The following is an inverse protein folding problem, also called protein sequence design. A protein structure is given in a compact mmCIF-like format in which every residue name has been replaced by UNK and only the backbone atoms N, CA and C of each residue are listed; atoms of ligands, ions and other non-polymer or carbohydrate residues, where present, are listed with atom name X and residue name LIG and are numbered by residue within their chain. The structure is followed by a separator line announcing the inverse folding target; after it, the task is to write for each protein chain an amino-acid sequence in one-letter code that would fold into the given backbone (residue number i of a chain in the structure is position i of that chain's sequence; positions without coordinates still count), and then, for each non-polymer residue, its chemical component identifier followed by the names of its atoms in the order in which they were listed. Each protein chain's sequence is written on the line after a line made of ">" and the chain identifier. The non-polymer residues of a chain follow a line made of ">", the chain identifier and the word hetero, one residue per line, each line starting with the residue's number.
data_IF_066704680693
#
_entry.id   IF_066704680693
#
_cell.length_a   1.000
_cell.length_b   1.000
_cell.length_c   1.000
_cell.angle_alpha   90.00
_cell.angle_beta   90.00
_cell.angle_gamma   90.00
#
_symmetry.space_group_name_H-M   'P 1'
#
loop_
_entity.id
_entity.type
_entity.pdbx_description
1 polymer ?
#
# COMPACT_ATOMS: atom_id res chain seq x y z
N UNK A 1 56.98 27.82 7.95
CA UNK A 1 55.45 27.40 8.83
C UNK A 1 54.40 27.34 7.74
N UNK A 2 53.33 26.03 7.34
CA UNK A 2 52.29 25.94 6.49
C UNK A 2 51.54 26.64 6.17
N UNK A 3 51.45 27.41 5.01
CA UNK A 3 50.39 26.80 4.03
C UNK A 3 48.88 27.10 3.92
N UNK A 4 48.55 28.18 3.23
CA UNK A 4 46.83 28.20 2.57
C UNK A 4 46.88 26.68 2.03
N UNK A 5 45.25 26.66 2.29
CA UNK A 5 44.47 25.76 0.95
C UNK A 5 42.75 26.18 1.22
N UNK A 6 42.12 26.44 0.74
CA UNK A 6 40.83 26.68 0.11
C UNK A 6 40.32 25.06 0.45
N UNK A 7 39.27 24.87 0.68
CA UNK A 7 38.07 23.72 0.80
C UNK A 7 37.58 23.03 -0.75
N UNK A 8 38.42 22.35 -1.41
CA UNK A 8 37.65 21.85 -2.95
C UNK A 8 36.41 21.25 -2.90
N UNK A 9 35.80 21.98 -4.07
CA UNK A 9 34.82 21.33 -4.83
C UNK A 9 35.00 20.24 -5.40
N UNK A 10 34.63 19.26 -5.23
CA UNK A 10 35.18 17.73 -6.28
C UNK A 10 33.69 17.57 -7.02
N UNK A 11 34.15 18.12 -8.23
CA UNK A 11 33.37 16.91 -9.79
C UNK A 11 33.96 16.29 -10.09
N UNK A 12 32.83 14.94 -10.17
CA UNK A 12 33.96 13.83 -10.89
C UNK A 12 33.06 13.42 -12.07
N UNK A 13 33.97 13.35 -13.12
CA UNK A 13 33.56 12.91 -14.48
C UNK A 13 33.27 11.88 -14.83
N UNK A 14 33.04 10.88 -16.34
CA UNK A 14 32.92 10.17 -16.69
C UNK A 14 32.54 10.21 -18.23
N UNK A 15 33.63 9.61 -19.37
CA UNK A 15 33.53 10.58 -20.08
C UNK A 15 33.84 9.07 -20.87
N UNK A 16 32.87 8.93 -22.30
CA UNK A 16 33.72 8.20 -23.69
C UNK A 16 33.74 6.64 -23.82
N UNK A 17 33.86 5.74 -24.56
CA UNK A 17 32.85 6.38 -25.87
C UNK A 17 33.21 4.71 -26.17
N UNK A 18 31.86 4.17 -27.38
CA UNK A 18 31.29 3.39 -28.82
C UNK A 18 32.30 2.16 -28.85
N UNK A 19 32.31 1.01 -29.09
CA UNK A 19 32.04 0.41 -30.41
C UNK A 19 30.92 -0.12 -31.05
N UNK A 20 30.84 -0.38 -31.84
CA UNK A 20 29.84 -0.87 -33.20
C UNK A 20 28.76 -2.38 -32.89
N UNK A 21 27.70 -2.07 -32.96
CA UNK A 21 26.84 -3.44 -33.19
C UNK A 21 25.77 -3.27 -33.97
N UNK A 22 25.50 -3.82 -35.37
CA UNK A 22 24.41 -3.24 -36.27
C UNK A 22 22.84 -3.04 -36.16
N UNK A 23 22.69 -2.93 -37.17
CA UNK A 23 21.01 -2.69 -36.96
C UNK A 23 19.84 -4.35 -36.51
N UNK A 24 19.88 -4.63 -35.74
CA UNK A 24 18.93 -5.79 -35.31
C UNK A 24 17.65 -5.31 -35.91
N UNK A 25 16.96 -6.05 -35.78
CA UNK A 25 15.16 -6.23 -36.35
C UNK A 25 14.18 -5.73 -35.09
N UNK A 26 13.55 -5.31 -35.43
CA UNK A 26 12.46 -4.51 -34.54
C UNK A 26 11.65 -5.49 -33.51
N UNK A 27 12.73 -5.62 -32.28
CA UNK A 27 12.13 -6.06 -31.17
C UNK A 27 10.99 -4.92 -30.52
N UNK A 28 10.00 -4.97 -30.60
CA UNK A 28 8.36 -3.89 -30.52
C UNK A 28 8.60 -4.37 -29.16
N UNK A 29 9.45 -4.17 -28.00
CA UNK A 29 8.89 -4.49 -26.57
C UNK A 29 7.49 -3.57 -26.25
N UNK A 30 6.93 -4.81 -26.03
CA UNK A 30 5.79 -4.49 -25.66
C UNK A 30 5.67 -3.96 -24.46
N UNK A 31 5.09 -3.15 -23.42
CA UNK A 31 5.24 -1.95 -22.55
C UNK A 31 4.86 -3.17 -21.31
N UNK A 32 5.92 -4.12 -20.81
CA UNK A 32 5.51 -4.86 -20.04
C UNK A 32 6.42 -4.10 -18.40
N UNK A 33 6.69 -3.33 -18.64
CA UNK A 33 7.77 -2.39 -17.39
C UNK A 33 7.44 -1.29 -17.21
N UNK A 34 5.76 -0.82 -17.69
CA UNK A 34 5.03 0.51 -16.33
C UNK A 34 5.11 0.13 -15.01
N UNK A 35 5.74 0.85 -13.89
CA UNK A 35 4.83 0.94 -12.64
C UNK A 35 3.31 0.77 -12.66
N UNK A 36 2.95 -0.23 -11.90
CA UNK A 36 1.18 -0.16 -11.93
C UNK A 36 1.21 1.41 -11.27
N UNK A 37 -0.05 1.50 -11.97
CA UNK A 37 -0.29 3.04 -11.30
C UNK A 37 -0.64 3.29 -9.72
N UNK A 38 -0.59 4.12 -9.17
CA UNK A 38 -0.73 4.61 -7.98
C UNK A 38 -2.58 4.09 -7.84
N UNK A 39 -2.98 3.47 -6.37
CA UNK A 39 -4.07 3.11 -5.92
C UNK A 39 -4.84 5.08 -5.67
N UNK A 40 -6.17 4.73 -6.20
CA UNK A 40 -6.93 5.90 -6.25
C UNK A 40 -8.06 6.02 -5.84
N UNK A 41 -8.61 4.83 -5.21
CA UNK A 41 -9.58 4.95 -4.25
C UNK A 41 -9.71 3.89 -3.38
N UNK A 42 -10.29 3.75 -2.07
CA UNK A 42 -10.24 2.97 -0.83
C UNK A 42 -12.32 2.53 -1.15
N UNK A 43 -12.56 1.72 -1.28
CA UNK A 43 -14.22 1.67 -0.57
C UNK A 43 -14.31 0.22 0.73
N UNK A 44 -14.86 0.36 2.08
CA UNK A 44 -15.19 -0.58 2.75
C UNK A 44 -16.82 -0.45 3.22
N UNK A 45 -17.36 -1.65 2.74
CA UNK A 45 -19.02 -1.42 2.61
C UNK A 45 -19.56 -1.70 3.93
N UNK A 46 -18.90 -2.08 4.35
CA UNK A 46 -19.69 -1.91 6.03
C UNK A 46 -19.90 -1.29 6.91
N UNK A 47 -18.78 -0.04 6.44
CA UNK A 47 -18.88 1.45 7.03
C UNK A 47 -19.63 2.31 6.23
N UNK A 48 -19.90 2.25 5.41
CA UNK A 48 -20.24 3.37 4.08
C UNK A 48 -18.72 4.13 3.91
N UNK A 49 -17.76 3.05 3.44
CA UNK A 49 -16.70 4.47 3.39
C UNK A 49 -16.78 4.22 1.77
N UNK A 50 -15.89 5.04 1.25
CA UNK A 50 -15.98 5.43 -0.07
C UNK A 50 -14.55 7.02 -0.37
N UNK A 51 -13.77 6.57 -0.74
CA UNK A 51 -12.79 7.89 -0.27
C UNK A 51 -11.74 7.94 -1.46
N UNK A 52 -11.26 8.84 -1.90
CA UNK A 52 -9.96 8.72 -2.58
C UNK A 52 -8.76 8.37 -2.14
N UNK A 53 -7.65 8.03 -2.42
CA UNK A 53 -6.32 8.14 -2.61
C UNK A 53 -5.53 8.98 -3.04
N UNK A 54 -4.56 9.42 -2.22
CA UNK A 54 -3.66 10.16 -2.58
C UNK A 54 -2.50 9.61 -2.37
N UNK A 55 -1.43 9.60 -3.12
CA UNK A 55 0.47 9.29 -3.28
C UNK A 55 1.06 10.33 -1.84
N UNK A 56 1.12 9.89 -0.86
CA UNK A 56 1.76 11.10 0.38
C UNK A 56 3.38 10.00 0.37
N UNK A 57 4.10 11.29 1.37
CA UNK A 57 5.62 11.20 1.32
C UNK A 57 5.77 11.46 3.00
N UNK A 58 7.03 11.56 3.23
CA UNK A 58 7.66 12.40 4.43
C UNK A 58 7.59 13.88 4.21
N UNK A 59 6.62 14.64 5.61
CA UNK A 59 6.68 15.88 5.62
C UNK A 59 7.85 16.20 6.99
N UNK A 60 8.40 17.43 7.29
CA UNK A 60 8.71 17.39 8.15
C UNK A 60 8.55 19.08 8.69
N UNK A 61 7.98 18.32 10.08
CA UNK A 61 6.86 19.37 10.50
C UNK A 61 8.15 20.28 12.13
N UNK A 62 7.41 20.75 13.08
CA UNK A 62 8.10 21.67 14.12
C UNK A 62 8.66 20.36 15.22
N UNK A 63 7.79 18.76 15.27
CA UNK A 63 7.63 18.25 16.23
C UNK A 63 8.82 17.01 15.44
N UNK A 64 9.41 17.24 13.96
CA UNK A 64 9.84 16.66 13.47
C UNK A 64 8.95 16.01 12.04
N UNK A 65 9.99 14.68 12.22
CA UNK A 65 9.25 14.39 10.20
C UNK A 65 7.90 13.13 10.35
N UNK A 66 7.14 13.53 9.70
CA UNK A 66 5.96 13.53 9.62
C UNK A 66 4.96 12.26 8.52
N UNK A 67 4.38 11.66 8.05
CA UNK A 67 3.81 11.61 7.07
C UNK A 67 2.88 12.57 6.78
N UNK A 68 2.53 12.69 5.57
CA UNK A 68 1.62 14.13 5.00
C UNK A 68 0.58 12.71 4.97
N UNK A 69 -0.70 13.26 5.74
CA UNK A 69 -2.24 12.83 6.10
C UNK A 69 -2.98 13.70 5.49
N UNK A 70 -3.40 13.04 3.83
CA UNK A 70 -4.94 14.30 3.51
C UNK A 70 -5.71 14.10 4.31
N UNK A 71 -6.01 15.48 3.98
CA UNK A 71 -7.40 16.17 4.79
C UNK A 71 -8.73 15.34 4.53
N UNK A 72 -9.00 15.07 2.85
CA UNK A 72 -10.27 14.98 2.80
C UNK A 72 -9.77 13.54 1.62
N UNK A 73 -8.61 12.78 2.28
CA UNK A 73 -8.75 11.26 1.46
C UNK A 73 -7.97 10.32 2.02
N UNK A 74 -7.67 9.36 1.88
CA UNK A 74 -6.61 8.43 2.27
C UNK A 74 -5.42 8.44 1.72
N UNK A 75 -4.50 8.50 2.29
CA UNK A 75 -2.80 8.42 1.93
C UNK A 75 -2.79 7.39 1.86
N UNK A 76 -2.15 6.86 0.58
CA UNK A 76 -0.94 5.97 0.27
C UNK A 76 0.63 6.26 0.38
N UNK A 77 1.41 5.63 1.33
CA UNK A 77 2.64 5.71 1.49
C UNK A 77 3.58 5.29 0.47
N UNK A 78 4.06 6.18 -0.43
CA UNK A 78 5.02 5.74 -1.71
C UNK A 78 5.95 5.03 -1.11
N UNK A 79 7.00 4.99 0.40
CA UNK A 79 7.41 4.09 0.23
C UNK A 79 7.01 2.70 0.57
N UNK A 80 5.53 2.34 0.86
CA UNK A 80 5.38 0.89 0.54
C UNK A 80 5.16 0.50 -0.77
N UNK A 81 4.72 -0.80 -0.97
CA UNK A 81 4.37 -1.31 -2.29
C UNK A 81 3.17 -1.19 -2.91
N UNK A 82 2.76 -1.05 -3.84
CA UNK A 82 1.44 -0.50 -4.89
C UNK A 82 0.85 -1.96 -3.95
N UNK A 83 -0.58 -2.06 -4.38
CA UNK A 83 -1.67 -3.18 -4.27
C UNK A 83 -1.31 -4.02 -5.34
N UNK A 84 -1.79 -5.10 -5.20
CA UNK A 84 -1.41 -6.39 -6.32
C UNK A 84 0.00 -6.90 -6.38
N UNK A 85 0.79 -6.34 -5.89
CA UNK A 85 2.15 -7.16 -5.18
C UNK A 85 2.20 -7.76 -3.95
N UNK A 86 3.18 -8.60 -4.15
CA UNK A 86 4.24 -9.05 -2.52
C UNK A 86 4.41 -7.81 -1.84
N UNK A 87 4.19 -8.09 -0.60
CA UNK A 87 4.43 -6.60 0.29
C UNK A 87 3.31 -5.90 0.78
N UNK A 88 3.79 -4.73 1.44
CA UNK A 88 2.60 -4.26 2.37
C UNK A 88 2.46 -3.10 1.55
N UNK A 89 0.87 -2.68 1.33
CA UNK A 89 0.28 -1.56 1.05
C UNK A 89 -0.03 -0.67 1.91
N UNK A 90 0.27 0.64 1.97
CA UNK A 90 0.22 1.50 4.00
C UNK A 90 -0.57 2.08 3.32
N UNK A 91 -2.08 2.25 3.73
CA UNK A 91 -3.18 2.91 3.60
C UNK A 91 -3.21 4.23 5.24
N UNK A 92 -3.09 5.00 5.44
CA UNK A 92 -3.19 6.57 6.41
C UNK A 92 -4.52 7.19 6.13
N UNK A 93 -4.70 7.65 7.24
CA UNK A 93 -6.19 8.55 6.89
C UNK A 93 -6.57 8.95 8.55
N UNK A 94 -7.34 10.77 8.76
CA UNK A 94 -7.58 11.12 9.65
C UNK A 94 -8.83 10.18 10.16
N UNK A 95 -9.26 10.53 11.76
CA UNK A 95 -9.63 9.32 12.01
C UNK A 95 -10.92 11.09 13.37
N UNK A 96 -10.04 11.83 13.67
CA UNK A 96 -11.22 12.42 14.40
C UNK A 96 -10.94 13.87 13.85
N UNK A 97 -10.18 14.36 12.85
CA UNK A 97 -9.82 16.23 11.86
C UNK A 97 -10.02 15.91 10.82
N UNK A 98 -10.04 16.93 10.29
CA UNK A 98 -10.25 17.17 8.84
C UNK A 98 -10.91 15.63 7.67
N UNK A 99 -12.29 15.56 7.23
CA UNK A 99 -12.36 15.16 6.90
C UNK A 99 -12.70 13.34 7.33
N UNK A 100 -12.20 13.30 8.43
CA UNK A 100 -12.12 12.10 8.98
C UNK A 100 -12.59 10.40 8.40
N UNK A 101 -12.07 10.74 7.29
CA UNK A 101 -12.24 9.65 6.03
C UNK A 101 -11.99 8.36 6.84
N UNK A 102 -11.38 8.09 8.13
CA UNK A 102 -10.99 6.67 8.75
C UNK A 102 -11.76 6.43 9.95
N UNK A 103 -12.62 7.92 10.34
CA UNK A 103 -13.65 7.83 11.61
C UNK A 103 -14.43 6.75 12.03
N UNK A 104 -14.90 5.59 10.86
CA UNK A 104 -15.65 4.42 11.50
C UNK A 104 -14.73 3.13 11.02
N UNK A 105 -13.56 3.31 10.92
CA UNK A 105 -12.32 2.46 11.00
C UNK A 105 -12.36 1.00 12.03
N UNK A 106 -13.27 1.92 13.18
CA UNK A 106 -12.94 1.09 14.86
C UNK A 106 -14.30 0.04 14.19
N UNK A 107 -15.24 0.21 13.28
CA UNK A 107 -16.63 -0.59 13.35
C UNK A 107 -16.26 -1.55 12.19
N UNK A 108 -15.44 -1.80 11.70
CA UNK A 108 -14.81 -3.08 10.68
C UNK A 108 -14.09 -3.75 11.68
N UNK A 109 -14.75 -5.38 11.12
CA UNK A 109 -14.30 -6.20 11.86
C UNK A 109 -13.69 -7.80 10.62
N UNK A 110 -12.96 -8.26 11.71
CA UNK A 110 -12.05 -9.39 10.91
C UNK A 110 -13.51 -10.20 9.78
N UNK A 111 -13.18 -10.44 8.11
CA UNK A 111 -13.71 -11.24 7.20
C UNK A 111 -14.71 -10.15 6.94
N UNK A 112 -14.86 -8.65 7.14
CA UNK A 112 -15.05 -7.72 5.99
C UNK A 112 -14.16 -7.62 4.80
N UNK A 113 -14.68 -6.62 3.42
CA UNK A 113 -14.35 -6.74 2.27
C UNK A 113 -14.13 -5.53 2.35
N UNK A 114 -12.70 -5.08 1.95
CA UNK A 114 -12.31 -3.58 1.26
C UNK A 114 -11.63 -4.02 -0.41
N UNK A 115 -12.31 -2.83 -1.05
CA UNK A 115 -11.92 -2.44 -2.69
C UNK A 115 -11.11 -1.31 -2.42
N UNK A 116 -10.23 -1.61 -3.18
CA UNK A 116 -8.78 -1.05 -3.84
C UNK A 116 -8.67 -0.31 -5.16
N UNK A 117 -9.06 0.59 -5.74
CA UNK A 117 -8.82 0.80 -6.91
C UNK A 117 -7.75 1.27 -7.34
N UNK A 118 -7.08 0.77 -8.29
CA UNK A 118 -5.55 0.81 -9.13
C UNK A 118 -5.72 1.15 -10.77
N UNK A 119 -5.80 2.25 -11.31
CA UNK A 119 -6.06 2.17 -12.72
C UNK A 119 -7.49 2.06 -13.11
N UNK A 120 -7.49 0.63 -13.81
CA UNK A 120 -8.72 0.43 -14.64
C UNK A 120 -9.24 -1.16 -13.47
N UNK A 121 -8.53 -1.42 -13.19
CA UNK A 121 -8.76 -2.57 -11.96
C UNK A 121 -9.54 -2.41 -10.39
N UNK A 122 -10.29 -2.97 -10.12
CA UNK A 122 -10.86 -3.28 -8.52
C UNK A 122 -10.21 -4.16 -8.12
N UNK A 123 -9.32 -4.53 -7.41
CA UNK A 123 -9.24 -5.58 -6.42
C UNK A 123 -9.60 -5.84 -5.10
N UNK A 124 -10.36 -6.87 -4.71
CA UNK A 124 -11.00 -7.12 -3.47
C UNK A 124 -9.99 -7.72 -2.53
N UNK A 125 -9.85 -7.70 -0.68
CA UNK A 125 -9.35 -7.84 -0.03
C UNK A 125 -10.32 -8.55 1.33
N UNK A 126 -9.75 -9.10 1.96
CA UNK A 126 -10.67 -9.25 2.95
C UNK A 126 -10.05 -9.15 4.46
N UNK A 127 -10.40 -8.38 5.55
CA UNK A 127 -9.84 -8.08 6.53
C UNK A 127 -9.49 -9.24 7.50
N UNK A 128 -8.07 -9.63 7.86
CA UNK A 128 -7.74 -10.63 8.82
C UNK A 128 -7.39 -10.62 10.40
N UNK A 129 -6.70 -9.08 10.32
CA UNK A 129 -6.29 -8.75 11.83
C UNK A 129 -6.60 -7.28 12.31
N UNK A 130 -6.96 -7.52 13.00
CA UNK A 130 -6.98 -6.19 13.63
C UNK A 130 -6.33 -5.66 14.73
N UNK A 131 -5.66 -4.91 15.30
CA UNK A 131 -5.01 -4.34 16.32
C UNK A 131 -4.96 -2.89 16.63
N UNK A 132 -5.09 -2.84 18.21
CA UNK A 132 -4.91 -1.45 18.74
C UNK A 132 -3.56 -1.39 19.41
N UNK A 133 -2.22 -0.46 19.00
CA UNK A 133 -1.50 -0.46 19.22
C UNK A 133 -1.21 0.55 20.65
N UNK A 134 -0.66 0.70 21.54
CA UNK A 134 -0.39 1.93 22.20
C UNK A 134 1.42 2.91 21.91
N UNK A 135 0.71 3.76 21.67
CA UNK A 135 2.04 4.99 21.00
C UNK A 135 2.65 5.84 22.25
N UNK A 136 1.48 6.33 23.09
CA UNK A 136 1.87 7.17 23.86
C UNK A 136 2.21 6.42 25.50
N UNK A 137 2.94 7.10 25.96
CA UNK A 137 3.91 6.33 27.24
C UNK A 137 4.42 4.90 27.37
N UNK A 138 4.92 4.34 26.18
CA UNK A 138 5.20 3.28 26.19
C UNK A 138 7.01 4.20 25.33
N UNK A 139 7.53 2.45 25.87
CA UNK A 139 8.83 2.73 25.80
C UNK A 139 9.38 2.64 24.10
N UNK A 140 10.92 2.73 23.74
CA UNK A 140 11.13 2.96 22.22
C UNK A 140 11.17 1.51 22.15
N UNK A 141 11.03 0.72 22.48
CA UNK A 141 10.95 -0.78 21.95
C UNK A 141 9.79 -1.43 21.46
N UNK A 142 8.92 -0.99 22.08
CA UNK A 142 7.64 -1.53 22.18
C UNK A 142 7.01 -0.24 20.54
N UNK A 143 7.56 0.86 20.38
CA UNK A 143 7.35 1.66 19.11
C UNK A 143 7.88 1.26 17.77
N UNK A 144 9.11 0.70 18.25
CA UNK A 144 10.09 0.01 17.28
C UNK A 144 9.12 -1.25 16.54
N UNK A 145 8.86 -2.18 17.73
CA UNK A 145 7.98 -3.13 17.39
C UNK A 145 6.35 -2.71 16.74
N UNK A 146 5.55 -2.30 17.39
CA UNK A 146 4.45 -1.40 16.07
C UNK A 146 4.85 -1.03 15.12
N UNK A 147 5.87 -0.40 14.80
CA UNK A 147 6.53 0.50 13.66
C UNK A 147 6.73 -1.05 12.38
N UNK A 148 6.61 -2.17 12.99
CA UNK A 148 6.95 -3.60 11.98
C UNK A 148 5.97 -3.37 10.98
N UNK A 149 4.72 -3.05 11.62
CA UNK A 149 3.21 -3.26 10.96
C UNK A 149 2.89 -2.54 9.57
N UNK A 150 3.99 -1.30 9.58
CA UNK A 150 3.93 -0.75 8.81
C UNK A 150 5.12 -0.55 7.62
N UNK A 151 6.03 -1.61 8.11
CA UNK A 151 6.49 -2.00 7.55
C UNK A 151 7.25 -3.46 6.40
N UNK A 152 7.85 -3.73 5.66
CA UNK A 152 7.65 -4.70 4.24
C UNK A 152 6.90 -6.39 5.10
N UNK A 153 6.48 -6.63 4.28
CA UNK A 153 6.19 -8.02 4.33
C UNK A 153 6.25 -9.15 3.38
N UNK A 154 6.40 -10.41 3.68
CA UNK A 154 6.78 -11.68 2.39
C UNK A 154 5.27 -11.74 1.62
N UNK A 155 4.21 -11.25 2.32
CA UNK A 155 3.04 -11.79 1.32
C UNK A 155 2.30 -10.45 0.60
N UNK A 156 1.46 -10.57 0.06
CA UNK A 156 0.52 -9.69 -0.25
C UNK A 156 -0.45 -8.96 0.43
N UNK A 157 -0.72 -7.87 1.02
CA UNK A 157 -1.53 -7.08 2.04
C UNK A 157 -1.42 -6.11 1.89
N UNK A 158 -2.84 -5.30 2.69
CA UNK A 158 -2.89 -3.93 3.19
C UNK A 158 -2.87 -3.44 4.48
N UNK A 159 -2.15 -2.74 4.72
CA UNK A 159 -2.45 -2.23 6.23
C UNK A 159 -2.81 -0.81 6.43
N UNK A 160 -4.02 -0.93 6.74
CA UNK A 160 -4.76 0.48 7.38
C UNK A 160 -4.72 0.93 8.74
N UNK A 161 -4.29 2.26 8.73
CA UNK A 161 -3.62 2.68 10.31
C UNK A 161 -4.65 4.03 10.15
N UNK A 162 -4.84 4.56 11.39
CA UNK A 162 -5.21 5.08 11.80
C UNK A 162 -5.30 6.12 13.42
N UNK A 163 -5.28 6.92 14.07
CA UNK A 163 -5.12 7.27 15.23
C UNK A 163 -6.66 6.88 15.73
N UNK A 164 -6.30 6.62 17.53
CA UNK A 164 -7.16 6.06 18.35
C UNK A 164 -7.09 6.42 19.40
N UNK A 165 -7.98 7.10 20.72
CA UNK A 165 -9.19 7.00 20.49
C UNK A 165 -9.43 9.03 19.97
N UNK A 166 -10.25 8.88 19.28
CA UNK A 166 -10.57 10.37 18.81
C UNK A 166 -10.57 11.29 19.90
N UNK A 167 -10.52 11.20 21.12
CA UNK A 167 -10.33 12.49 21.74
C UNK A 167 -8.84 12.41 22.56
N UNK A 168 -7.89 11.52 22.37
CA UNK A 168 -6.56 11.69 23.02
C UNK A 168 -5.37 10.96 21.90
N UNK A 169 -6.10 10.11 20.97
CA UNK A 169 -4.72 10.11 19.36
C UNK A 169 -3.81 8.91 20.31
N UNK A 170 -4.09 7.94 21.50
CA UNK A 170 -2.90 7.77 22.12
C UNK A 170 -2.62 6.19 22.00
N UNK A 171 -3.31 5.61 20.61
CA UNK A 171 -3.28 4.42 20.06
C UNK A 171 -3.17 4.60 18.55
N UNK A 172 -2.69 3.47 17.99
CA UNK A 172 -2.85 3.46 16.75
C UNK A 172 -3.90 2.15 16.04
N UNK A 173 -4.85 2.60 15.91
CA UNK A 173 -5.83 1.84 15.01
C UNK A 173 -4.84 0.32 14.01
N UNK A 174 -4.65 -0.56 13.89
CA UNK A 174 -4.06 -1.31 12.27
C UNK A 174 -5.17 -2.43 11.85
N UNK A 175 -5.92 -2.07 10.97
CA UNK A 175 -6.40 -2.92 10.23
C UNK A 175 -5.35 -3.88 8.83
N UNK A 176 -5.05 -5.26 8.95
CA UNK A 176 -4.48 -5.90 8.03
C UNK A 176 -5.70 -6.54 6.86
N UNK A 177 -5.52 -6.31 5.52
CA UNK A 177 -6.49 -7.19 4.65
C UNK A 177 -5.87 -7.88 3.93
N UNK A 178 -5.63 -9.17 3.39
CA UNK A 178 -5.46 -9.99 2.19
C UNK A 178 -6.27 -10.44 0.94
N UNK A 179 -5.49 -10.89 -0.24
CA UNK A 179 -6.25 -10.83 -1.40
C UNK A 179 -7.27 -11.61 -1.58
N UNK A 180 -8.32 -11.28 -1.66
CA UNK A 180 -9.76 -12.26 -1.85
C UNK A 180 -9.48 -13.26 -3.03
N UNK A 181 -8.95 -14.50 -2.86
CA UNK A 181 -8.86 -15.40 -3.70
C UNK A 181 -9.97 -15.93 -4.12
N UNK A 182 -10.20 -15.53 -5.58
CA UNK A 182 -11.70 -16.57 -6.28
C UNK A 182 -11.68 -17.41 -6.14
N UNK A 183 -12.98 -18.39 -5.52
CA UNK A 183 -13.32 -19.13 -5.85
C UNK A 183 -13.92 -20.21 -7.02
N UNK A 184 -12.81 -20.88 -6.58
CA UNK A 184 -12.43 -21.89 -8.26
C UNK A 184 -13.69 -22.61 -8.29
N UNK A 185 -14.92 -22.32 -8.54
CA UNK A 185 -16.25 -23.24 -8.58
C UNK A 185 -15.91 -24.29 -9.89
N UNK A 186 -15.40 -25.31 -8.99
CA UNK A 186 -15.38 -26.47 -10.36
C UNK A 186 -16.46 -26.48 -11.16
N UNK A 187 -15.93 -26.79 -12.55
CA UNK A 187 -17.02 -26.58 -13.49
C UNK A 187 -17.85 -28.03 -13.68
N UNK A 188 -19.13 -28.27 -13.59
CA UNK A 188 -20.14 -29.15 -13.58
C UNK A 188 -19.66 -30.34 -13.95
N UNK A 189 -19.67 -31.35 -13.18
CA UNK A 189 -18.96 -32.91 -14.46
C UNK A 189 -20.41 -32.53 -15.39
N UNK A 190 -19.73 -32.66 -16.61
CA UNK A 190 -20.62 -33.43 -17.59
C UNK A 190 -20.62 -34.77 -17.97
N UNK A 191 -21.80 -34.99 -17.36
CA UNK A 191 -22.67 -36.80 -17.24
C UNK A 191 -22.51 -36.85 -18.55
N UNK A 192 -21.90 -38.04 -19.38
CA UNK A 192 -21.84 -38.23 -20.66
C UNK A 192 -23.41 -38.85 -20.87
N UNK A 193 -24.08 -38.25 -21.57
CA UNK A 193 -25.24 -37.84 -22.12
C UNK A 193 -25.36 -39.92 -22.57
N UNK A 194 -25.81 -40.68 -21.80
CA UNK A 194 -26.39 -42.29 -22.52
C UNK A 194 -27.10 -42.32 -23.29
N UNK A 195 -27.17 -41.42 -24.21
CA UNK A 195 -28.06 -41.78 -25.71
C UNK A 195 -27.44 -42.25 -26.79
N UNK A 196 -26.67 -43.05 -26.96
CA UNK A 196 -27.07 -43.54 -28.16
C UNK A 196 -25.98 -45.26 -28.00
N UNK A 197 -27.07 -46.37 -27.63
CA UNK A 197 -26.86 -48.06 -28.60
C UNK A 197 -28.80 -48.43 -28.04
N UNK A 198 -29.56 -48.54 -28.51
CA UNK A 198 -30.39 -49.40 -29.15
C UNK A 198 -30.67 -49.29 -30.28
N UNK A 199 -30.58 -50.26 -31.01
CA UNK A 199 -30.28 -50.57 -32.71
C UNK A 199 -31.42 -51.41 -32.25
#
# INVERSE_FOLDING_TARGET
>A
MARFFRKFSLILIVAALLLMGGPSALAQSRPADAPPPPPSRLQIPSIDLDTSILAVGWISTKEGTTWDVPQEAAGWLTTSTPPSRMGNAVLIGHHNIEGKVFRNLKDVAVGDRLTVTVGKQTLDYEVSERMLLREIGVGQETRRENARWIGPFPDERITLVTCWPSWANTHRLILVAHPVVPEVVPAPTRVPSSASQMR
#
